data_IF_414428792031
#
_entry.id   IF_414428792031
#
_cell.length_a   1.000
_cell.length_b   1.000
_cell.length_c   1.000
_cell.angle_alpha   90.00
_cell.angle_beta   90.00
_cell.angle_gamma   90.00
#
_symmetry.space_group_name_H-M   'P 1'
#
loop_
_entity.id
_entity.type
_entity.pdbx_description
1 polymer ?
#
# COMPACT_ATOMS: atom_id res chain seq x y z
N UNK A 1 -24.45 -34.50 -15.31
CA UNK A 1 -24.03 -34.48 -13.92
C UNK A 1 -22.79 -33.41 -14.32
N UNK A 2 -23.18 -31.75 -13.83
CA UNK A 2 -22.35 -31.03 -14.08
C UNK A 2 -22.12 -29.79 -12.91
N UNK A 3 -23.03 -30.00 -12.15
CA UNK A 3 -23.20 -28.70 -11.04
C UNK A 3 -22.37 -29.12 -9.74
N UNK A 4 -21.50 -30.12 -9.29
CA UNK A 4 -20.76 -30.18 -8.22
C UNK A 4 -19.31 -29.74 -8.24
N UNK A 5 -18.68 -29.59 -9.69
CA UNK A 5 -17.63 -28.70 -9.82
C UNK A 5 -17.19 -27.65 -9.69
N UNK A 6 -18.21 -26.76 -9.97
CA UNK A 6 -18.68 -25.13 -10.16
C UNK A 6 -18.70 -24.75 -8.58
N UNK A 7 -19.23 -25.70 -7.51
CA UNK A 7 -19.67 -25.18 -6.06
C UNK A 7 -18.76 -25.12 -5.39
N UNK A 8 -17.59 -26.28 -5.71
CA UNK A 8 -16.29 -26.32 -4.70
C UNK A 8 -15.29 -25.19 -5.31
N UNK A 9 -15.41 -25.05 -6.48
CA UNK A 9 -14.56 -23.82 -6.95
C UNK A 9 -14.93 -22.54 -6.46
N UNK A 10 -16.08 -22.14 -6.48
CA UNK A 10 -17.15 -20.99 -5.69
C UNK A 10 -16.40 -20.85 -4.11
N UNK A 11 -16.80 -21.99 -3.53
CA UNK A 11 -16.46 -22.28 -1.86
C UNK A 11 -14.89 -21.94 -1.82
N UNK A 12 -13.84 -22.29 -2.68
CA UNK A 12 -12.82 -22.26 -2.25
C UNK A 12 -12.18 -20.92 -2.37
N UNK A 13 -12.91 -20.09 -3.63
CA UNK A 13 -11.97 -18.59 -4.10
C UNK A 13 -12.77 -18.01 -2.80
N UNK A 14 -13.91 -18.11 -2.10
CA UNK A 14 -14.43 -17.24 -1.30
C UNK A 14 -13.81 -17.48 0.47
N UNK A 15 -13.43 -18.93 0.68
CA UNK A 15 -12.49 -19.31 1.87
C UNK A 15 -11.19 -18.23 1.65
N UNK A 16 -10.90 -18.62 0.79
CA UNK A 16 -9.17 -17.90 0.32
C UNK A 16 -9.20 -16.32 0.09
N UNK A 17 -10.25 -15.75 -0.22
CA UNK A 17 -10.47 -14.38 -0.37
C UNK A 17 -10.87 -13.88 1.65
N UNK A 18 -11.74 -14.54 1.78
CA UNK A 18 -12.35 -14.46 3.88
C UNK A 18 -11.20 -14.57 4.51
N UNK A 19 -10.33 -15.27 3.69
CA UNK A 19 -8.93 -15.62 4.72
C UNK A 19 -7.75 -14.51 4.90
N UNK A 20 -7.92 -14.10 3.82
CA UNK A 20 -6.57 -12.86 3.47
C UNK A 20 -7.08 -11.58 4.23
N UNK A 21 -8.49 -11.79 3.81
CA UNK A 21 -9.27 -9.97 4.16
C UNK A 21 -9.22 -10.39 5.56
N UNK A 22 -9.81 -11.51 6.69
CA UNK A 22 -9.61 -11.52 7.62
C UNK A 22 -8.05 -11.29 8.00
N UNK A 23 -7.07 -11.74 7.93
CA UNK A 23 -5.40 -11.36 8.16
C UNK A 23 -5.24 -9.98 7.96
N UNK A 24 -5.80 -9.10 7.23
CA UNK A 24 -5.13 -7.49 6.64
C UNK A 24 -6.14 -6.92 7.66
N UNK A 25 -7.34 -6.94 8.49
CA UNK A 25 -8.34 -6.86 9.05
C UNK A 25 -7.50 -6.76 10.56
N UNK A 26 -6.99 -7.98 11.02
CA UNK A 26 -6.50 -8.54 12.17
C UNK A 26 -5.14 -7.55 12.69
N UNK A 27 -4.11 -7.32 11.09
CA UNK A 27 -3.36 -6.75 11.38
C UNK A 27 -3.47 -5.15 11.62
N UNK A 28 -4.76 -4.31 10.70
CA UNK A 28 -5.34 -3.18 10.81
C UNK A 28 -5.66 -3.18 12.24
N UNK A 29 -6.54 -3.87 13.15
CA UNK A 29 -6.67 -3.30 14.49
C UNK A 29 -5.43 -3.41 15.34
N UNK A 30 -4.79 -4.30 15.16
CA UNK A 30 -3.03 -4.15 15.94
C UNK A 30 -2.60 -3.02 16.01
N UNK A 31 -2.32 -2.39 14.39
CA UNK A 31 -2.16 -1.10 13.93
C UNK A 31 -2.55 -0.13 14.96
N UNK A 32 -4.07 0.41 14.59
CA UNK A 32 -5.03 0.75 15.31
C UNK A 32 -4.59 0.97 17.15
N UNK A 33 -4.50 0.23 17.48
CA UNK A 33 -4.08 -0.07 18.93
C UNK A 33 -2.37 1.01 19.09
N UNK A 34 -2.03 0.21 18.00
CA UNK A 34 -0.43 0.74 18.55
C UNK A 34 -0.59 2.14 18.09
N UNK A 35 -0.81 2.86 17.14
CA UNK A 35 -0.86 4.15 16.84
C UNK A 35 -1.64 5.13 17.70
N UNK A 36 -2.84 4.41 18.30
CA UNK A 36 -3.54 5.68 18.90
C UNK A 36 -2.43 5.91 20.90
N UNK A 37 -1.96 5.17 20.77
CA UNK A 37 -0.40 5.32 22.09
C UNK A 37 1.00 6.46 21.26
N UNK A 38 0.81 6.96 19.83
CA UNK A 38 1.81 6.96 19.39
C UNK A 38 1.74 8.63 18.85
N UNK A 39 0.73 9.02 18.88
CA UNK A 39 0.04 10.75 18.26
C UNK A 39 1.16 11.70 19.04
N UNK A 40 1.62 11.82 20.50
CA UNK A 40 1.91 12.82 21.08
C UNK A 40 3.59 12.70 19.98
N UNK A 41 3.65 11.46 19.89
CA UNK A 41 5.53 11.64 19.49
C UNK A 41 6.05 12.59 18.32
N UNK A 42 4.86 12.53 16.95
CA UNK A 42 4.99 13.51 15.98
C UNK A 42 3.74 13.06 15.55
N UNK A 43 2.77 14.46 15.34
CA UNK A 43 1.50 14.90 14.35
C UNK A 43 1.81 14.59 13.27
N UNK A 44 2.46 15.04 12.46
CA UNK A 44 2.80 14.87 10.72
C UNK A 44 3.11 13.36 10.75
N UNK A 45 3.68 12.69 11.11
CA UNK A 45 4.20 11.40 11.29
C UNK A 45 2.80 9.81 11.20
N UNK A 46 2.17 10.85 12.50
CA UNK A 46 0.65 9.94 12.69
C UNK A 46 -0.19 10.17 11.83
N UNK A 47 -0.49 11.57 10.94
CA UNK A 47 -1.04 11.83 10.27
C UNK A 47 -1.16 11.67 9.03
N UNK A 48 0.23 11.40 8.30
CA UNK A 48 0.97 10.37 6.95
C UNK A 48 0.47 8.88 6.90
N UNK A 49 0.79 8.20 8.24
CA UNK A 49 0.39 6.63 8.84
C UNK A 49 -1.25 6.16 8.28
N UNK A 50 -1.33 7.45 9.67
CA UNK A 50 -3.05 7.51 9.36
C UNK A 50 -3.92 7.91 8.21
N UNK A 51 -3.53 8.22 7.06
CA UNK A 51 -3.52 8.28 5.87
C UNK A 51 -3.06 7.16 4.87
N UNK A 52 -1.98 6.68 4.86
CA UNK A 52 -1.48 5.20 4.78
C UNK A 52 -2.57 4.40 4.88
N UNK A 53 -2.70 4.21 6.14
CA UNK A 53 -4.19 2.87 6.49
C UNK A 53 -4.99 3.23 6.11
N UNK A 54 -5.70 4.16 6.00
CA UNK A 54 -7.21 4.38 4.96
C UNK A 54 -7.00 4.27 3.44
N UNK A 55 -5.67 4.14 2.98
CA UNK A 55 -5.35 4.12 1.75
C UNK A 55 -5.48 2.48 1.54
N UNK A 56 -5.36 1.49 2.55
CA UNK A 56 -4.89 0.21 2.27
C UNK A 56 -6.06 -0.70 3.49
N UNK A 57 -6.85 -0.15 3.89
CA UNK A 57 -8.52 -0.64 4.35
C UNK A 57 -9.03 0.26 4.37
N UNK A 58 -10.66 0.15 3.35
CA UNK A 58 -11.34 1.13 3.97
C UNK A 58 -12.57 0.10 3.25
N UNK A 59 -13.83 1.02 3.43
CA UNK A 59 -15.36 0.23 3.28
C UNK A 59 -15.07 -0.93 1.94
N UNK A 60 -14.71 -0.51 1.06
CA UNK A 60 -14.47 -1.32 -0.52
C UNK A 60 -13.65 -2.03 -0.61
N UNK A 61 -12.54 -2.28 0.24
CA UNK A 61 -10.64 -2.28 -0.45
C UNK A 61 -11.45 -3.80 -0.88
N UNK A 62 -12.09 -4.82 -0.62
CA UNK A 62 -11.97 -5.82 -1.34
C UNK A 62 -12.84 -6.12 -2.59
N UNK A 63 -13.32 -5.22 -2.67
CA UNK A 63 -13.70 -5.42 -3.90
C UNK A 63 -13.05 -4.53 -5.62
N UNK A 64 -12.20 -3.43 -4.65
CA UNK A 64 -11.73 -2.51 -5.70
C UNK A 64 -9.86 -2.92 -5.10
N UNK A 65 -9.37 -3.62 -4.59
CA UNK A 65 -8.10 -3.74 -4.75
C UNK A 65 -7.96 -5.60 -5.22
N UNK A 66 -6.63 -5.52 -6.38
CA UNK A 66 -7.29 -6.34 -7.08
C UNK A 66 -6.45 -7.86 -5.79
N UNK A 67 -6.89 -9.07 -6.04
CA UNK A 67 -6.87 -10.03 -5.32
C UNK A 67 -5.15 -10.22 -4.65
N UNK A 68 -4.09 -10.02 -6.17
CA UNK A 68 -3.13 -10.35 -5.88
C UNK A 68 -2.37 -9.76 -4.57
N UNK A 69 -2.90 -8.53 -4.20
CA UNK A 69 -2.36 -7.14 -3.95
C UNK A 69 -3.32 -7.40 -2.26
N UNK A 70 -4.47 -8.16 -2.48
CA UNK A 70 -4.97 -8.08 -1.06
C UNK A 70 -4.05 -9.19 -0.16
N UNK A 71 -3.41 -10.39 -1.05
CA UNK A 71 -2.54 -11.28 0.18
C UNK A 71 -1.30 -10.42 0.76
N UNK A 72 -1.14 -8.96 0.33
CA UNK A 72 0.17 -8.30 0.84
C UNK A 72 -0.12 -7.48 2.10
N UNK A 73 -1.90 -7.19 2.03
CA UNK A 73 -1.95 -5.99 3.00
C UNK A 73 -1.56 -6.20 3.88
N UNK A 74 -1.34 -7.05 4.70
CA UNK A 74 -0.98 -7.56 6.23
C UNK A 74 0.54 -6.86 6.71
N UNK A 75 1.25 -7.53 5.33
CA UNK A 75 2.50 -6.46 5.12
C UNK A 75 2.66 -5.46 5.20
N UNK A 76 1.77 -4.72 4.22
CA UNK A 76 2.00 -3.06 4.44
C UNK A 76 1.77 -2.55 5.55
N UNK A 77 0.54 -3.03 6.09
CA UNK A 77 0.05 -2.91 7.83
C UNK A 77 1.39 -2.80 8.55
N UNK A 78 2.11 -3.95 8.78
CA UNK A 78 3.23 -4.26 9.63
C UNK A 78 4.27 -3.26 9.04
N UNK A 79 4.53 -2.84 8.03
CA UNK A 79 5.26 -1.90 7.73
C UNK A 79 5.20 -0.53 8.28
N UNK A 80 4.30 0.06 8.10
CA UNK A 80 3.31 1.16 8.80
C UNK A 80 3.80 1.08 10.79
N UNK A 81 3.08 -0.36 11.08
CA UNK A 81 3.54 -0.78 12.33
C UNK A 81 5.23 -0.32 13.22
N UNK A 82 6.03 -1.09 11.80
CA UNK A 82 7.84 -1.02 12.01
C UNK A 82 8.02 0.68 12.35
N UNK A 83 7.50 1.59 10.94
CA UNK A 83 7.41 2.72 11.27
C UNK A 83 7.27 3.40 12.27
N UNK A 84 6.56 3.03 12.57
CA UNK A 84 5.86 3.99 14.44
C UNK A 84 6.70 3.39 14.84
N UNK A 85 7.52 1.85 15.59
CA UNK A 85 8.64 1.89 16.24
C UNK A 85 9.70 2.66 16.22
N UNK A 86 10.15 2.83 15.34
CA UNK A 86 11.67 3.63 14.64
C UNK A 86 11.48 4.97 14.50
N UNK A 87 10.85 5.55 14.58
CA UNK A 87 10.28 6.68 14.68
C UNK A 87 10.75 7.27 16.65
N UNK A 88 10.56 5.92 17.43
CA UNK A 88 10.92 6.85 18.93
C UNK A 88 12.66 5.48 18.56
N UNK A 89 12.74 4.98 18.56
CA UNK A 89 13.76 4.03 18.79
C UNK A 89 15.18 4.62 17.95
N UNK A 90 15.12 4.97 16.37
CA UNK A 90 16.12 5.48 15.72
C UNK A 90 15.87 6.58 14.64
N UNK A 91 15.25 7.30 15.38
CA UNK A 91 15.30 8.61 14.56
C UNK A 91 16.11 9.36 13.17
N UNK A 92 17.34 9.35 13.02
CA UNK A 92 18.35 9.38 12.46
C UNK A 92 18.23 8.64 11.06
N UNK A 93 17.98 7.02 11.58
CA UNK A 93 17.82 6.69 10.10
C UNK A 93 16.29 6.42 9.41
N UNK A 94 15.30 6.60 10.46
CA UNK A 94 13.59 6.95 10.19
C UNK A 94 13.81 8.51 8.65
N UNK A 95 14.90 9.39 9.79
CA UNK A 95 14.73 10.85 8.58
C UNK A 95 15.55 10.53 7.42
N UNK A 96 16.45 9.73 7.33
CA UNK A 96 17.21 9.27 6.09
C UNK A 96 16.34 8.96 5.36
N UNK A 97 15.72 8.20 5.77
CA UNK A 97 14.01 7.41 4.68
C UNK A 97 13.19 8.30 4.05
N UNK A 98 13.02 8.94 5.51
CA UNK A 98 12.07 10.04 4.91
C UNK A 98 12.37 11.14 3.72
N UNK A 99 14.08 11.38 3.99
CA UNK A 99 14.70 12.52 2.77
C UNK A 99 14.70 11.56 1.83
N UNK A 100 14.76 10.34 1.47
CA UNK A 100 15.00 9.29 0.08
C UNK A 100 13.16 9.39 -0.57
N UNK A 101 12.20 9.24 0.69
CA UNK A 101 10.98 9.74 0.41
C UNK A 101 10.38 10.79 -0.49
N UNK A 102 11.28 11.45 0.14
CA UNK A 102 10.74 13.23 -0.32
C UNK A 102 11.21 13.90 -1.71
N UNK A 103 12.38 12.60 -2.19
CA UNK A 103 12.54 12.89 -3.70
C UNK A 103 11.22 12.45 -4.96
N UNK A 104 10.66 11.54 -4.30
CA UNK A 104 9.70 11.16 -5.19
C UNK A 104 8.55 12.23 -5.34
N UNK A 105 7.67 12.90 -6.16
CA UNK A 105 7.22 14.35 -6.48
C UNK A 105 5.96 13.57 -5.66
N UNK A 106 5.18 14.91 -5.33
CA UNK A 106 3.88 14.88 -4.43
C UNK A 106 2.66 14.58 -5.48
N UNK A 107 2.66 14.78 -6.33
CA UNK A 107 1.25 14.68 -7.35
C UNK A 107 1.37 12.87 -7.40
N UNK A 108 3.09 12.48 -7.45
CA UNK A 108 2.35 10.72 -7.75
C UNK A 108 2.70 9.58 -6.33
N UNK A 109 2.84 10.66 -4.86
CA UNK A 109 2.31 10.16 -3.62
C UNK A 109 1.06 10.22 -3.54
N UNK A 110 0.03 10.98 -4.17
CA UNK A 110 -1.43 11.19 -3.92
C UNK A 110 -2.23 9.39 -3.97
N UNK A 111 -1.84 8.90 -5.16
CA UNK A 111 -2.42 7.38 -5.27
C UNK A 111 -2.35 6.11 -4.03
N UNK A 112 -1.39 6.30 -3.13
CA UNK A 112 -1.36 6.24 -1.44
C UNK A 112 -2.16 6.80 -0.35
N UNK A 113 -2.60 8.16 -0.97
CA UNK A 113 -3.49 8.55 0.27
C UNK A 113 -4.78 8.65 0.32
N UNK A 114 -5.08 7.38 -0.44
CA UNK A 114 -7.11 7.05 -0.53
C UNK A 114 -7.97 7.84 -0.84
N UNK A 115 -7.38 8.48 -1.64
CA UNK A 115 -7.89 9.76 -2.73
C UNK A 115 -9.81 9.25 -2.83
N UNK A 116 -10.35 9.61 -2.14
CA UNK A 116 -11.85 8.83 -2.08
C UNK A 116 -12.34 10.03 -3.29
N UNK A 117 -13.26 8.86 -4.69
CA UNK A 117 -14.83 9.58 -5.56
C UNK A 117 -13.98 9.46 -6.37
N UNK A 118 -12.85 10.04 -6.94
CA UNK A 118 -12.69 10.82 -7.99
C UNK A 118 -11.32 10.17 -8.74
N UNK A 119 -10.28 9.63 -7.85
CA UNK A 119 -8.97 8.88 -8.37
C UNK A 119 -8.98 7.50 -8.73
N UNK A 120 -9.93 7.27 -7.67
CA UNK A 120 -10.17 5.31 -7.61
C UNK A 120 -11.18 5.58 -9.00
N UNK A 121 -11.67 5.78 -9.29
CA UNK A 121 -12.56 5.89 -10.94
C UNK A 121 -11.46 5.75 -11.88
N UNK A 122 -10.59 6.67 -12.06
CA UNK A 122 -9.53 7.48 -12.73
C UNK A 122 -8.52 6.21 -12.96
N UNK A 123 -7.73 5.85 -11.55
CA UNK A 123 -7.55 4.99 -11.72
C UNK A 123 -7.59 3.67 -11.84
N UNK A 124 -8.56 3.28 -11.53
CA UNK A 124 -9.54 1.95 -11.82
C UNK A 124 -9.39 1.59 -13.42
N UNK A 125 -9.79 2.59 -14.18
CA UNK A 125 -9.09 2.79 -15.74
C UNK A 125 -8.13 2.52 -16.39
N UNK A 126 -7.18 2.64 -15.38
CA UNK A 126 -5.75 2.83 -16.21
C UNK A 126 -4.53 1.48 -15.41
N UNK A 127 -4.69 0.34 -15.71
CA UNK A 127 -3.58 -0.70 -15.11
C UNK A 127 -2.65 -0.34 -14.83
N UNK A 128 -1.60 0.98 -15.59
CA UNK A 128 -0.24 0.79 -15.71
C UNK A 128 -0.34 2.15 -13.74
N UNK A 129 -1.64 2.68 -13.88
CA UNK A 129 -1.59 3.58 -12.80
C UNK A 129 -1.87 2.95 -10.90
N UNK A 130 -2.75 1.76 -11.54
CA UNK A 130 -2.96 0.95 -10.54
C UNK A 130 -1.74 -0.04 -10.45
N UNK A 131 -0.90 -0.39 -10.74
CA UNK A 131 0.68 -0.96 -11.08
C UNK A 131 1.19 -0.46 -10.16
N UNK A 132 1.13 0.78 -10.90
CA UNK A 132 2.53 2.26 -10.15
C UNK A 132 2.00 2.54 -8.48
N UNK A 133 0.69 2.74 -8.16
CA UNK A 133 0.48 2.28 -6.64
C UNK A 133 0.41 1.46 -5.97
N UNK A 134 0.92 0.55 -6.49
CA UNK A 134 1.06 -0.75 -5.58
C UNK A 134 2.96 -0.90 -5.52
N UNK A 135 3.50 -0.36 -6.72
CA UNK A 135 5.29 -0.35 -6.65
C UNK A 135 5.50 0.86 -5.67
N UNK A 136 4.65 2.15 -5.63
CA UNK A 136 4.71 2.61 -4.49
C UNK A 136 4.80 1.92 -3.12
N UNK A 137 4.01 1.43 -2.86
CA UNK A 137 3.74 0.71 -1.25
C UNK A 137 4.97 -0.01 -1.37
N UNK A 138 5.65 -0.92 -2.37
CA UNK A 138 6.41 -1.63 -1.98
C UNK A 138 8.10 -0.67 -2.12
N UNK A 139 8.22 0.47 -2.77
CA UNK A 139 9.30 1.25 -1.62
C UNK A 139 9.05 2.00 -0.56
N UNK A 140 8.23 2.09 -0.02
CA UNK A 140 7.65 2.80 1.11
C UNK A 140 8.24 0.66 2.25
N UNK A 141 8.07 -0.18 2.04
CA UNK A 141 8.49 -1.35 2.59
C UNK A 141 9.68 -1.18 2.60
N UNK A 142 10.16 -1.09 1.17
CA UNK A 142 12.16 -1.22 1.22
C UNK A 142 12.72 -0.08 1.34
N UNK A 143 12.26 1.36 1.92
CA UNK A 143 12.67 2.29 2.49
C UNK A 143 12.70 1.75 4.16
N UNK A 144 11.48 1.31 4.88
CA UNK A 144 10.65 2.07 6.40
C UNK A 144 11.12 0.31 6.65
N UNK A 145 11.25 -0.39 6.36
CA UNK A 145 10.57 -2.00 6.97
C UNK A 145 11.86 -3.12 6.22
N UNK A 146 12.88 -2.75 5.50
CA UNK A 146 13.75 -3.87 5.00
C UNK A 146 13.46 -5.21 5.97
N UNK A 147 13.29 -5.47 6.97
CA UNK A 147 13.21 -6.67 7.60
C UNK A 147 12.24 -7.59 7.21
N UNK A 148 10.90 -7.02 6.48
CA UNK A 148 9.68 -7.98 6.01
C UNK A 148 9.96 -8.57 5.03
N UNK A 149 11.13 -8.19 4.31
CA UNK A 149 11.62 -9.14 2.70
C UNK A 149 10.37 -8.73 1.71
N UNK A 150 11.24 -8.48 0.76
CA UNK A 150 10.10 -7.97 -0.21
C UNK A 150 9.81 -9.02 -1.58
N UNK A 151 8.86 -9.23 -1.92
CA UNK A 151 8.65 -10.45 -2.54
C UNK A 151 9.22 -9.94 -4.30
N UNK A 152 9.42 -8.76 -4.56
CA UNK A 152 9.79 -7.88 -5.41
C UNK A 152 10.68 -7.16 -4.60
N UNK A 153 11.69 -6.71 -4.91
CA UNK A 153 12.71 -5.72 -4.15
C UNK A 153 12.44 -4.67 -4.94
N UNK A 154 12.11 -3.71 -4.78
CA UNK A 154 12.13 -2.24 -4.78
C UNK A 154 13.41 -1.33 -4.24
N UNK A 155 13.71 -0.48 -5.20
CA UNK A 155 14.44 0.40 -4.91
C UNK A 155 13.71 2.02 -5.86
N UNK A 156 14.64 2.58 -5.20
CA UNK A 156 14.31 4.48 -5.45
C UNK A 156 14.38 4.69 -7.18
N UNK A 157 15.67 4.03 -7.59
CA UNK A 157 16.00 4.07 -8.99
C UNK A 157 15.47 3.01 -9.62
N UNK A 158 14.76 2.28 -9.41
CA UNK A 158 13.89 1.41 -10.31
C UNK A 158 12.38 2.23 -10.09
N UNK A 159 12.05 2.48 -9.24
CA UNK A 159 10.94 3.16 -8.98
C UNK A 159 11.06 4.24 -10.20
N UNK A 160 12.17 4.96 -10.09
CA UNK A 160 12.39 6.19 -11.00
C UNK A 160 12.15 5.75 -12.41
N UNK A 161 13.11 4.58 -12.60
CA UNK A 161 12.68 4.19 -13.85
C UNK A 161 10.68 4.22 -14.54
N UNK A 162 10.36 3.17 -13.86
CA UNK A 162 8.98 3.20 -13.74
C UNK A 162 8.07 4.56 -14.04
N UNK A 163 8.15 5.26 -12.91
CA UNK A 163 7.65 6.70 -12.92
C UNK A 163 8.14 7.09 -14.17
N UNK A 164 9.26 7.28 -15.02
CA UNK A 164 9.65 7.58 -16.44
C UNK A 164 9.03 7.01 -17.48
N UNK A 165 8.69 5.33 -17.61
CA UNK A 165 7.70 5.32 -18.29
C UNK A 165 6.61 5.59 -18.50
N UNK A 166 5.96 5.89 -17.28
CA UNK A 166 4.74 6.31 -16.74
C UNK A 166 4.21 7.71 -17.55
N UNK A 167 4.95 8.41 -17.18
CA UNK A 167 5.34 9.61 -17.94
C UNK A 167 5.22 9.83 -19.81
N UNK A 168 6.08 9.18 -20.24
CA UNK A 168 6.34 9.01 -21.89
C UNK A 168 5.07 8.40 -22.37
N UNK A 169 4.12 7.51 -21.50
CA UNK A 169 3.12 6.72 -21.80
C UNK A 169 1.96 8.23 -21.63
N UNK A 170 1.65 8.81 -20.56
CA UNK A 170 0.93 9.50 -20.37
C UNK A 170 0.90 10.85 -21.23
N UNK A 171 2.07 11.02 -21.43
CA UNK A 171 2.69 12.19 -22.94
C UNK A 171 2.07 12.18 -24.46
N UNK A 172 2.04 10.67 -24.52
CA UNK A 172 1.81 10.56 -25.73
C UNK A 172 0.39 9.93 -25.77
N UNK A 173 -0.47 10.30 -25.25
CA UNK A 173 -2.09 9.70 -25.17
C UNK A 173 -2.67 11.29 -25.33
N UNK A 174 -2.06 12.23 -24.79
CA UNK A 174 -2.29 13.91 -24.46
C UNK A 174 -1.96 14.32 -25.34
N UNK A 175 -1.42 14.06 -26.66
CA UNK A 175 -0.56 14.46 -28.02
C UNK A 175 -1.71 14.26 -29.60
#
# INVERSE_FOLDING_TARGET
>A
MAGWQTSISADYIAQEISRHALNALQSYADLQKKVASAKAVSPSAYADKQSQMQGLIYAKFIADIPYAQIVHLPRYLNAIALQFDKLRSNTSRDAQCHKVWETVPRPWQKPLQGSRGSSADTLSEDQALTDFRWQLAELRVALFAQELKTPTPMSLKHFEKVLASLRQVNSKLNS
#
